data_IF_376276440169
#
_entry.id   IF_376276440169
#
_cell.length_a   1.000
_cell.length_b   1.000
_cell.length_c   1.000
_cell.angle_alpha   90.00
_cell.angle_beta   90.00
_cell.angle_gamma   90.00
#
_symmetry.space_group_name_H-M   'P 1'
#
loop_
_entity.id
_entity.type
_entity.pdbx_description
1 polymer ?
#
# COMPACT_ATOMS: atom_id res chain seq x y z
N UNK A 1 10.72 15.05 36.86
CA UNK A 1 9.91 15.55 35.92
C UNK A 1 9.66 16.37 36.14
N UNK A 2 9.92 17.52 34.81
CA UNK A 2 9.75 18.96 34.93
C UNK A 2 8.23 19.18 34.31
N UNK A 3 7.70 19.95 35.37
CA UNK A 3 5.70 20.22 34.67
C UNK A 3 5.73 21.52 34.77
N UNK A 4 5.11 22.03 33.12
CA UNK A 4 4.61 23.26 32.87
C UNK A 4 3.10 23.26 33.03
N UNK A 5 2.62 23.51 34.46
CA UNK A 5 1.04 23.64 34.44
C UNK A 5 0.69 25.23 33.93
N UNK A 6 1.20 26.18 33.33
CA UNK A 6 1.16 27.16 32.32
C UNK A 6 1.41 27.31 30.92
N UNK A 7 0.99 27.80 30.23
CA UNK A 7 1.35 27.73 28.94
C UNK A 7 2.77 28.12 28.55
N UNK A 8 3.20 27.27 27.29
CA UNK A 8 5.04 27.54 27.04
C UNK A 8 4.58 28.07 25.53
N UNK A 9 5.75 29.00 25.41
CA UNK A 9 6.04 29.75 24.16
C UNK A 9 7.52 29.63 23.72
N UNK A 10 7.54 28.55 22.52
CA UNK A 10 9.03 28.32 22.27
C UNK A 10 8.91 28.66 20.90
N UNK A 11 7.62 29.57 19.93
CA UNK A 11 7.57 29.80 18.88
C UNK A 11 8.74 30.94 18.50
N UNK A 12 8.88 30.38 17.02
CA UNK A 12 10.52 31.19 16.41
C UNK A 12 11.82 31.11 17.86
N UNK A 13 11.51 30.52 18.32
CA UNK A 13 12.98 29.74 19.24
C UNK A 13 13.97 29.29 18.30
N UNK A 14 15.20 29.64 18.69
CA UNK A 14 16.22 28.71 18.04
C UNK A 14 17.10 28.48 18.83
N UNK A 15 17.05 27.03 19.05
CA UNK A 15 17.64 25.73 19.67
C UNK A 15 19.14 25.52 19.15
N UNK A 16 20.30 25.75 19.67
CA UNK A 16 21.60 25.83 19.16
C UNK A 16 22.67 24.36 20.07
N UNK A 17 23.88 23.87 19.51
CA UNK A 17 24.44 23.67 20.40
C UNK A 17 24.71 21.78 19.82
N UNK A 18 25.12 21.31 20.61
CA UNK A 18 25.19 19.54 20.40
C UNK A 18 23.63 18.78 20.27
N UNK A 19 22.99 19.31 21.60
CA UNK A 19 22.14 18.52 22.14
C UNK A 19 20.99 19.48 22.73
N UNK A 20 19.76 19.08 21.80
CA UNK A 20 18.63 19.79 22.77
C UNK A 20 17.22 18.43 23.31
N UNK A 21 17.45 18.85 24.50
CA UNK A 21 16.82 17.33 25.02
C UNK A 21 15.85 18.51 26.21
N UNK A 22 14.59 17.66 25.69
CA UNK A 22 13.31 17.81 26.47
C UNK A 22 12.82 16.87 26.81
N UNK A 23 13.28 15.91 27.62
CA UNK A 23 12.65 14.52 27.86
C UNK A 23 12.27 14.40 29.50
N UNK A 24 11.14 13.47 29.72
CA UNK A 24 10.32 13.53 30.87
C UNK A 24 9.69 14.61 31.13
N UNK A 25 9.61 15.77 30.35
CA UNK A 25 8.98 16.73 30.56
C UNK A 25 7.00 16.88 30.40
N UNK A 26 6.42 17.45 31.66
CA UNK A 26 5.05 16.96 31.21
C UNK A 26 4.32 19.13 30.78
N UNK A 27 4.04 18.76 30.00
CA UNK A 27 3.32 19.80 29.29
C UNK A 27 1.61 20.34 29.57
N UNK A 28 1.06 20.41 30.58
CA UNK A 28 -0.38 20.79 30.94
C UNK A 28 -1.15 21.89 30.97
N UNK A 29 -0.52 23.05 30.27
CA UNK A 29 -0.68 24.51 30.27
C UNK A 29 -1.81 24.04 28.58
N UNK A 30 -2.70 25.22 28.81
CA UNK A 30 -3.81 24.94 27.48
C UNK A 30 -3.16 24.76 26.20
N UNK A 31 -1.86 25.90 25.68
CA UNK A 31 -1.29 26.12 24.56
C UNK A 31 0.35 25.37 24.81
N UNK A 32 0.71 24.88 24.07
CA UNK A 32 2.43 24.40 23.96
C UNK A 32 3.19 24.62 22.43
N UNK A 33 3.77 25.65 22.54
CA UNK A 33 4.10 26.47 21.21
C UNK A 33 5.52 26.16 20.99
N UNK A 34 5.78 25.23 19.93
CA UNK A 34 6.66 25.44 19.28
C UNK A 34 7.19 26.03 17.30
N UNK A 35 6.29 26.53 17.06
CA UNK A 35 5.82 26.90 15.52
C UNK A 35 6.61 27.78 15.04
N UNK A 36 7.54 27.87 13.91
CA UNK A 36 8.49 28.23 13.59
C UNK A 36 10.01 28.16 14.39
N UNK A 37 10.05 27.55 15.25
CA UNK A 37 11.32 26.93 15.80
C UNK A 37 12.13 25.93 15.03
N UNK A 38 13.11 26.15 15.57
CA UNK A 38 14.55 26.11 14.58
C UNK A 38 15.52 25.16 15.96
N UNK A 39 15.71 23.90 15.63
CA UNK A 39 16.92 23.04 16.47
C UNK A 39 18.02 22.66 15.18
N UNK A 40 18.75 23.24 15.50
CA UNK A 40 20.09 23.58 14.82
C UNK A 40 21.22 22.37 15.96
N UNK A 41 20.89 21.23 16.35
CA UNK A 41 21.25 20.50 17.37
C UNK A 41 21.59 19.28 16.57
N UNK A 42 22.88 18.51 16.73
CA UNK A 42 23.11 16.91 16.38
C UNK A 42 21.96 15.99 16.83
N UNK A 43 21.22 16.30 18.04
CA UNK A 43 20.05 15.34 18.06
C UNK A 43 19.20 16.55 18.91
N UNK A 44 17.71 16.36 18.67
CA UNK A 44 17.04 16.77 19.18
C UNK A 44 16.25 15.18 20.02
N UNK A 45 15.59 15.12 21.33
CA UNK A 45 14.64 14.62 22.10
C UNK A 45 13.57 14.86 22.74
N UNK A 46 12.28 14.58 22.89
CA UNK A 46 10.99 14.87 23.37
C UNK A 46 11.27 12.88 23.98
N UNK A 47 12.21 12.33 24.55
CA UNK A 47 12.05 11.25 25.08
C UNK A 47 10.77 10.90 26.23
N UNK A 48 9.99 10.46 25.92
CA UNK A 48 8.99 10.36 27.42
C UNK A 48 8.12 12.07 28.16
N UNK A 49 8.27 12.66 27.49
CA UNK A 49 7.88 13.72 27.41
C UNK A 49 5.67 13.64 26.92
N UNK A 50 5.08 14.35 27.77
CA UNK A 50 3.16 14.25 27.53
C UNK A 50 3.30 15.52 27.58
N UNK A 51 2.57 15.74 26.34
CA UNK A 51 1.32 16.53 26.15
C UNK A 51 0.07 16.27 26.30
N UNK A 52 -0.77 17.03 27.49
CA UNK A 52 -1.59 16.89 28.14
C UNK A 52 -2.36 17.96 27.60
N UNK A 53 -1.97 19.40 27.06
CA UNK A 53 -2.88 20.35 27.21
C UNK A 53 -3.95 20.62 26.01
N UNK A 54 -4.41 21.59 25.73
CA UNK A 54 -5.72 21.55 24.72
C UNK A 54 -5.12 21.88 23.46
N UNK A 55 -3.72 22.29 23.08
CA UNK A 55 -3.19 22.84 21.86
C UNK A 55 -1.88 22.08 21.74
N UNK A 56 -1.46 21.56 20.93
CA UNK A 56 0.27 21.94 20.91
C UNK A 56 0.37 21.98 19.21
N UNK A 57 1.55 22.89 19.25
CA UNK A 57 1.67 23.74 18.08
C UNK A 57 3.45 23.34 17.72
N UNK A 58 3.79 22.83 16.43
CA UNK A 58 4.83 21.68 15.80
C UNK A 58 5.12 22.91 14.44
N UNK A 59 3.84 23.54 14.08
CA UNK A 59 3.89 23.87 12.45
C UNK A 59 5.18 24.35 12.18
N UNK A 60 5.37 24.37 11.11
CA UNK A 60 6.75 25.13 10.38
C UNK A 60 8.08 25.07 11.45
N UNK A 61 8.40 23.69 11.88
CA UNK A 61 9.18 23.83 12.81
C UNK A 61 10.63 23.40 11.76
N UNK A 62 11.38 23.11 12.30
CA UNK A 62 12.70 22.63 11.49
C UNK A 62 13.23 21.63 12.32
N UNK A 63 13.44 21.11 12.33
CA UNK A 63 14.85 19.39 13.21
C UNK A 63 15.40 19.27 11.65
N UNK A 64 16.88 19.68 12.56
CA UNK A 64 18.40 19.54 11.86
C UNK A 64 19.19 18.26 12.94
N UNK A 65 20.29 18.06 12.04
CA UNK A 65 21.13 16.79 13.19
C UNK A 65 21.04 15.71 13.12
N UNK A 66 21.55 14.36 13.52
CA UNK A 66 21.45 13.11 12.85
C UNK A 66 19.89 12.68 13.90
N UNK A 67 19.69 12.91 14.68
CA UNK A 67 18.52 12.69 15.29
C UNK A 67 17.18 13.31 15.87
N UNK A 68 16.44 13.04 15.20
CA UNK A 68 14.90 13.78 16.18
C UNK A 68 13.84 12.82 16.69
N UNK A 69 13.80 12.66 18.13
CA UNK A 69 13.18 11.61 18.87
C UNK A 69 12.13 12.09 19.45
N UNK A 70 10.97 10.87 19.00
CA UNK A 70 9.32 11.53 20.04
C UNK A 70 9.41 9.95 20.18
N UNK A 71 10.72 9.09 21.18
CA UNK A 71 9.86 7.82 21.24
C UNK A 71 9.29 8.17 22.68
N UNK A 72 8.37 7.29 22.80
CA UNK A 72 7.30 7.18 24.00
C UNK A 72 6.80 8.37 24.56
N UNK A 73 6.71 9.38 23.68
CA UNK A 73 5.91 10.42 23.78
C UNK A 73 4.52 10.23 23.71
N UNK A 74 3.99 11.11 24.32
CA UNK A 74 2.33 10.98 24.72
C UNK A 74 1.72 12.42 23.93
N UNK A 75 1.31 12.10 22.78
CA UNK A 75 0.52 13.70 22.07
C UNK A 75 -0.97 13.45 22.31
N UNK A 76 -1.32 13.24 23.75
CA UNK A 76 -2.30 13.74 24.58
C UNK A 76 -3.20 14.68 24.19
N UNK A 77 -2.82 15.71 23.20
CA UNK A 77 -3.61 16.99 23.72
C UNK A 77 -4.88 16.49 22.64
N UNK A 78 -6.03 17.88 22.47
CA UNK A 78 -6.74 17.45 21.78
C UNK A 78 -6.33 17.82 20.10
N UNK A 79 -5.85 18.73 20.38
CA UNK A 79 -5.44 19.45 18.84
C UNK A 79 -3.52 19.46 18.37
N UNK A 80 -2.92 18.88 17.71
CA UNK A 80 -1.73 18.36 17.12
C UNK A 80 -0.96 18.78 16.15
N UNK A 81 -0.65 19.70 16.08
CA UNK A 81 -0.19 20.61 14.94
C UNK A 81 1.42 20.26 14.20
N UNK A 82 1.56 18.88 13.34
CA UNK A 82 2.96 19.37 12.88
C UNK A 82 2.96 19.75 11.21
N UNK A 83 1.80 20.39 10.95
CA UNK A 83 2.16 20.82 9.39
C UNK A 83 3.18 21.81 8.58
N UNK A 84 3.48 21.49 7.95
CA UNK A 84 4.15 22.54 7.16
C UNK A 84 5.89 22.03 7.89
N UNK A 85 6.01 21.42 8.87
CA UNK A 85 7.20 20.87 9.72
C UNK A 85 8.39 20.13 8.57
N UNK A 86 9.58 20.68 8.83
CA UNK A 86 10.70 20.43 7.89
C UNK A 86 11.64 19.26 8.77
N UNK A 87 11.65 17.66 8.94
CA UNK A 87 12.56 16.98 9.52
C UNK A 87 13.93 16.68 8.38
N UNK A 88 14.95 17.43 8.64
CA UNK A 88 16.30 16.99 7.71
C UNK A 88 16.96 15.98 8.84
N UNK A 89 16.43 15.49 9.72
CA UNK A 89 17.90 14.86 10.41
C UNK A 89 17.64 13.69 9.78
N UNK A 90 18.66 12.98 10.13
CA UNK A 90 18.82 11.16 9.43
C UNK A 90 17.85 10.25 10.27
N UNK A 91 17.62 10.65 11.41
CA UNK A 91 17.00 9.20 11.70
C UNK A 91 15.08 10.40 12.42
N UNK A 92 14.19 9.95 12.23
CA UNK A 92 13.24 10.47 12.73
C UNK A 92 12.32 9.35 13.46
N UNK A 93 12.58 9.70 14.99
CA UNK A 93 11.76 8.44 15.75
C UNK A 93 10.35 9.15 16.09
N UNK A 94 9.04 8.29 16.14
CA UNK A 94 8.33 8.19 17.03
C UNK A 94 8.02 6.99 17.76
N UNK A 95 8.65 6.15 17.52
CA UNK A 95 8.59 4.77 18.15
C UNK A 95 7.61 4.62 19.55
N UNK A 96 6.92 3.86 20.03
CA UNK A 96 5.92 4.26 20.71
C UNK A 96 5.63 4.80 21.28
N UNK A 97 5.10 6.11 20.49
CA UNK A 97 4.89 7.10 20.73
C UNK A 97 2.69 7.10 20.92
N UNK A 98 2.36 7.67 21.79
CA UNK A 98 1.14 7.34 22.00
C UNK A 98 0.26 8.71 21.34
N UNK A 99 -0.97 8.58 20.14
CA UNK A 99 -1.45 9.38 19.70
C UNK A 99 -2.89 9.58 20.32
N UNK A 100 -3.24 10.55 20.71
CA UNK A 100 -4.66 10.84 21.04
C UNK A 100 -5.23 11.88 20.67
N UNK A 101 -6.58 12.29 20.23
CA UNK A 101 -7.32 13.76 19.47
C UNK A 101 -6.24 13.94 18.07
N UNK A 102 -6.91 15.43 17.53
CA UNK A 102 -6.64 15.48 16.75
C UNK A 102 -4.96 15.57 15.94
N UNK A 103 -4.30 14.80 15.47
CA UNK A 103 -2.90 15.45 14.72
C UNK A 103 -2.76 15.54 13.32
N UNK A 104 -2.29 16.83 13.09
CA UNK A 104 -2.09 17.16 11.84
C UNK A 104 -0.64 16.98 11.09
N UNK A 105 -0.13 16.01 10.27
CA UNK A 105 1.00 15.90 9.64
C UNK A 105 0.62 16.33 7.87
N UNK A 106 0.08 17.19 7.47
CA UNK A 106 -0.17 17.58 6.04
C UNK A 106 1.18 18.45 5.79
N UNK A 107 1.67 18.14 4.73
CA UNK A 107 2.48 19.22 4.18
C UNK A 107 4.28 18.61 5.07
N UNK A 108 4.16 17.56 5.41
CA UNK A 108 5.43 17.38 6.58
C UNK A 108 6.83 17.20 5.42
N UNK A 109 7.67 17.62 5.46
CA UNK A 109 8.87 17.26 4.77
C UNK A 109 9.96 15.80 5.80
N UNK A 110 9.15 14.91 5.46
CA UNK A 110 10.29 13.18 6.25
C UNK A 110 10.97 13.53 5.25
N UNK A 111 12.49 13.76 5.34
CA UNK A 111 13.57 13.59 4.32
C UNK A 111 14.55 12.72 4.32
N UNK A 112 14.16 11.98 5.62
CA UNK A 112 14.95 10.67 5.65
C UNK A 112 14.17 9.62 6.30
N UNK A 113 14.63 8.78 7.18
CA UNK A 113 13.58 7.43 7.39
C UNK A 113 13.46 8.17 9.11
N UNK A 114 11.58 7.62 8.82
CA UNK A 114 10.80 8.40 9.48
C UNK A 114 10.41 6.97 9.96
N UNK A 115 10.55 6.40 11.97
CA UNK A 115 9.78 5.06 12.17
C UNK A 115 8.29 5.80 13.03
N UNK A 116 7.10 5.45 12.81
CA UNK A 116 6.05 5.22 13.81
C UNK A 116 5.85 3.80 14.48
N UNK A 117 7.05 3.30 14.16
CA UNK A 117 7.39 1.73 14.82
C UNK A 117 6.51 1.70 16.07
N UNK A 118 5.70 0.26 16.12
CA UNK A 118 4.92 0.32 17.59
C UNK A 118 4.02 1.50 18.33
N UNK A 119 3.72 2.66 17.27
CA UNK A 119 3.23 3.76 17.98
C UNK A 119 1.79 2.85 18.47
N UNK A 120 1.19 3.96 19.31
CA UNK A 120 -0.20 3.61 19.57
C UNK A 120 -1.18 4.74 19.25
N UNK A 121 -2.31 4.74 18.37
CA UNK A 121 -2.95 5.31 18.15
C UNK A 121 -4.29 5.11 18.62
N UNK A 122 -4.99 5.98 19.61
CA UNK A 122 -6.16 6.04 20.17
C UNK A 122 -7.65 6.09 19.42
N UNK A 123 -8.73 5.42 19.72
CA UNK A 123 -9.61 5.11 18.84
C UNK A 123 -10.43 6.40 18.26
N UNK A 124 -10.41 6.98 19.25
CA UNK A 124 -10.69 8.68 18.80
C UNK A 124 -9.54 9.53 18.54
N UNK A 125 -8.63 9.08 18.07
CA UNK A 125 -7.55 9.97 18.19
C UNK A 125 -8.00 9.71 16.25
N UNK A 126 -7.94 11.34 15.56
CA UNK A 126 -7.58 11.71 13.95
C UNK A 126 -6.18 11.80 13.54
N UNK A 127 -5.59 11.24 12.57
CA UNK A 127 -3.98 11.33 12.17
C UNK A 127 -4.32 11.71 11.04
N UNK A 128 -3.89 13.03 10.45
CA UNK A 128 -4.01 13.23 8.94
C UNK A 128 -2.17 12.85 8.63
N UNK A 129 -2.19 12.80 7.79
CA UNK A 129 -1.51 12.88 6.92
C UNK A 129 -1.33 13.16 5.49
N UNK A 130 -0.89 14.12 4.59
CA UNK A 130 -0.80 14.75 3.28
C UNK A 130 0.56 14.67 3.15
N UNK A 131 1.79 14.21 2.82
CA UNK A 131 3.13 14.28 2.80
C UNK A 131 3.50 12.89 1.71
N UNK A 132 4.65 13.49 1.74
CA UNK A 132 5.76 12.03 1.10
C UNK A 132 5.78 10.80 2.12
N UNK A 133 5.38 10.02 2.11
CA UNK A 133 5.63 8.40 3.24
C UNK A 133 6.94 7.89 2.43
N UNK A 134 7.19 7.73 1.61
CA UNK A 134 8.25 6.89 0.62
C UNK A 134 9.17 6.35 2.05
N UNK A 135 9.62 7.34 2.84
CA UNK A 135 10.40 7.12 3.78
C UNK A 135 9.75 6.67 5.18
N UNK A 136 8.94 6.31 5.14
CA UNK A 136 8.23 6.46 6.77
C UNK A 136 7.66 5.22 6.90
N UNK A 137 7.97 4.35 7.69
CA UNK A 137 7.67 3.08 8.49
C UNK A 137 6.91 3.09 9.44
N UNK A 138 5.27 2.16 9.33
CA UNK A 138 4.41 2.02 10.26
C UNK A 138 4.55 0.60 10.74
N UNK A 139 5.64 0.02 10.74
CA UNK A 139 5.95 -1.15 11.66
C UNK A 139 5.00 -1.43 12.48
N UNK A 140 4.50 -2.25 12.81
CA UNK A 140 3.42 -2.53 14.05
C UNK A 140 2.54 -1.57 14.31
N UNK A 141 2.00 -0.69 13.63
CA UNK A 141 1.32 0.32 13.61
C UNK A 141 0.05 -0.35 13.39
N UNK A 142 -1.61 0.13 13.85
CA UNK A 142 -2.62 -0.49 13.68
C UNK A 142 -3.03 0.41 12.55
N UNK A 143 -2.84 0.28 11.30
CA UNK A 143 -3.69 1.29 10.34
C UNK A 143 -4.86 1.32 9.96
N UNK A 144 -6.20 1.93 10.94
CA UNK A 144 -7.62 1.95 11.01
C UNK A 144 -8.28 3.36 10.30
N UNK A 145 -9.02 3.37 10.36
CA UNK A 145 -10.12 4.57 9.98
C UNK A 145 -9.75 5.91 10.07
N UNK A 146 -9.22 6.01 11.61
CA UNK A 146 -8.84 7.06 12.12
C UNK A 146 -7.33 7.72 11.26
N UNK A 147 -6.83 7.28 10.50
CA UNK A 147 -5.75 7.72 9.76
C UNK A 147 -6.73 7.87 8.47
N UNK A 148 -5.77 9.20 7.76
CA UNK A 148 -7.22 9.96 6.82
C UNK A 148 -5.34 10.34 5.76
N UNK A 149 -4.98 9.75 5.04
CA UNK A 149 -3.77 9.88 4.06
C UNK A 149 -4.76 10.57 2.52
N UNK A 150 -4.08 12.30 2.89
CA UNK A 150 -4.50 13.25 1.72
C UNK A 150 -4.18 13.08 0.21
N UNK A 151 -4.95 14.10 -0.76
CA UNK A 151 -4.71 13.67 -2.02
C UNK A 151 -2.82 14.05 -2.36
N UNK A 152 -2.14 14.51 -1.63
CA UNK A 152 -0.77 14.74 -1.55
C UNK A 152 0.01 13.81 -0.95
N UNK A 153 -0.58 12.55 -0.52
CA UNK A 153 0.12 11.51 0.13
C UNK A 153 0.69 10.91 -1.08
N UNK A 154 2.23 10.13 -0.61
CA UNK A 154 3.10 9.74 -1.93
C UNK A 154 3.49 8.54 -0.96
N UNK A 155 3.55 7.39 -2.06
CA UNK A 155 3.83 6.16 -1.43
C UNK A 155 5.43 6.04 -2.57
N UNK A 156 6.25 5.07 -2.22
CA UNK A 156 7.20 4.93 -2.69
C UNK A 156 6.40 4.46 -4.57
N UNK A 157 7.58 3.68 -5.23
CA UNK A 157 7.27 3.46 -6.79
C UNK A 157 6.48 1.64 -6.85
N UNK A 158 5.44 2.18 -7.45
CA UNK A 158 4.57 1.35 -7.31
C UNK A 158 3.68 0.85 -6.21
N UNK A 159 3.48 1.97 -5.16
CA UNK A 159 3.13 1.89 -4.04
C UNK A 159 3.96 1.16 -2.86
N UNK A 160 5.32 0.88 -3.15
CA UNK A 160 5.61 0.22 -1.88
C UNK A 160 5.94 0.66 -0.30
N UNK A 161 5.74 0.39 0.11
CA UNK A 161 5.72 0.60 1.84
C UNK A 161 7.05 0.54 2.23
N UNK A 162 7.86 1.78 3.32
CA UNK A 162 9.52 1.63 3.38
C UNK A 162 10.01 0.11 4.00
N UNK A 163 8.97 -0.89 4.65
CA UNK A 163 9.44 -1.44 4.99
C UNK A 163 9.70 -2.79 4.36
N UNK A 164 9.06 -3.04 3.08
CA UNK A 164 8.87 -4.07 2.05
C UNK A 164 10.40 -3.72 1.54
N UNK A 165 10.44 -2.54 1.32
CA UNK A 165 12.20 -2.17 0.64
C UNK A 165 13.17 -2.39 1.69
N UNK A 166 13.34 -2.14 2.99
CA UNK A 166 13.86 -2.35 3.72
C UNK A 166 14.21 -3.86 3.93
N UNK A 167 13.22 -4.84 3.85
CA UNK A 167 13.22 -6.09 3.87
C UNK A 167 14.31 -7.04 2.36
N UNK A 168 13.96 -5.65 0.85
CA UNK A 168 14.80 -6.43 0.07
C UNK A 168 16.51 -6.09 0.52
N UNK A 169 16.57 -5.38 1.34
CA UNK A 169 17.66 -4.32 1.31
C UNK A 169 18.27 -5.39 2.37
N UNK A 170 17.67 -5.75 3.76
CA UNK A 170 18.16 -6.60 4.68
C UNK A 170 17.85 -7.77 4.68
N UNK A 171 18.45 -9.01 4.07
CA UNK A 171 17.97 -10.56 4.26
C UNK A 171 18.10 -10.99 5.40
N UNK A 172 18.43 -10.65 6.69
CA UNK A 172 18.61 -11.48 7.95
C UNK A 172 17.32 -11.11 8.71
N UNK A 173 16.76 -10.53 8.98
CA UNK A 173 15.78 -10.51 9.94
C UNK A 173 14.10 -10.55 9.83
N UNK A 174 13.90 -11.37 8.68
CA UNK A 174 13.33 -11.09 8.07
C UNK A 174 12.25 -12.24 8.24
N UNK A 175 11.26 -12.58 9.29
CA UNK A 175 10.19 -13.27 9.36
C UNK A 175 8.97 -12.41 10.55
N UNK A 176 9.09 -12.20 11.49
CA UNK A 176 8.69 -11.15 12.00
C UNK A 176 7.79 -9.42 11.19
N UNK A 177 9.32 -8.86 10.36
CA UNK A 177 9.14 -8.08 9.54
C UNK A 177 8.04 -8.27 8.48
N UNK A 178 8.16 -9.72 7.70
CA UNK A 178 7.10 -9.95 6.70
C UNK A 178 5.66 -10.19 7.13
N UNK A 179 5.59 -10.70 8.40
CA UNK A 179 4.15 -10.31 8.99
C UNK A 179 3.45 -9.59 8.82
N UNK A 180 4.35 -8.25 9.98
CA UNK A 180 3.87 -6.76 10.51
C UNK A 180 4.14 -6.20 8.88
N UNK A 181 4.61 -6.41 7.44
CA UNK A 181 4.86 -6.23 6.32
C UNK A 181 3.00 -5.80 5.56
N UNK A 182 2.72 -7.33 5.84
CA UNK A 182 1.49 -7.86 5.34
C UNK A 182 0.03 -6.83 6.11
N UNK A 183 0.46 -6.86 7.38
CA UNK A 183 -0.50 -6.31 8.21
C UNK A 183 -0.82 -4.93 8.17
N UNK A 184 0.46 -4.02 7.52
CA UNK A 184 0.33 -2.67 7.50
C UNK A 184 -0.45 -2.45 5.78
N UNK A 185 0.16 -3.66 5.06
CA UNK A 185 -0.81 -3.57 3.48
C UNK A 185 -2.47 -3.70 3.80
N UNK A 186 -2.83 -4.63 4.59
CA UNK A 186 -4.19 -4.57 4.83
C UNK A 186 -4.59 -3.83 5.54
N UNK A 187 -3.65 -2.69 6.35
CA UNK A 187 -4.49 -1.69 7.09
C UNK A 187 -4.83 -0.63 5.99
N UNK A 188 -3.47 -0.54 5.10
CA UNK A 188 -3.47 0.17 3.99
C UNK A 188 -4.87 0.10 3.34
N UNK A 189 -5.26 -0.89 2.61
CA UNK A 189 -5.95 -1.36 1.51
C UNK A 189 -7.09 -1.12 2.54
N UNK A 190 -8.05 -1.41 3.71
CA UNK A 190 -8.82 -1.45 4.26
C UNK A 190 -9.20 0.10 4.38
N UNK A 191 -8.32 1.03 4.96
CA UNK A 191 -8.53 2.16 4.95
C UNK A 191 -8.76 3.44 3.89
N UNK A 192 -7.92 2.96 2.61
CA UNK A 192 -8.24 3.35 0.96
C UNK A 192 -9.66 3.11 0.78
N UNK A 193 -10.00 1.74 0.76
CA UNK A 193 -11.50 1.16 0.19
C UNK A 193 -12.53 2.15 1.35
N UNK A 194 -12.24 2.33 2.91
CA UNK A 194 -13.30 3.13 3.87
C UNK A 194 -13.24 4.47 2.82
N UNK A 195 -12.00 4.96 2.43
CA UNK A 195 -12.39 6.48 1.73
C UNK A 195 -12.38 6.79 0.81
N UNK A 196 -13.33 5.42 0.19
CA UNK A 196 -13.89 5.13 -1.36
C UNK A 196 -12.63 4.87 -2.52
N UNK A 197 -11.21 5.09 -2.50
CA UNK A 197 -10.22 5.01 -2.60
C UNK A 197 -9.76 3.99 -3.45
N UNK A 198 -10.73 3.35 -3.96
CA UNK A 198 -10.49 1.58 -4.13
C UNK A 198 -9.49 1.77 -5.80
N UNK A 199 -9.17 2.63 -6.28
CA UNK A 199 -7.80 2.44 -7.17
C UNK A 199 -6.44 2.41 -6.45
N UNK A 200 -6.25 3.09 -5.16
CA UNK A 200 -5.42 2.71 -4.31
C UNK A 200 -5.35 1.67 -3.69
N UNK A 201 -6.20 1.32 -3.21
CA UNK A 201 -6.63 0.17 -2.01
C UNK A 201 -6.12 -1.03 -3.13
N UNK A 202 -6.51 -0.72 -4.39
CA UNK A 202 -6.48 -1.82 -5.25
C UNK A 202 -4.65 -2.25 -5.69
N UNK A 203 -4.24 -1.14 -5.33
CA UNK A 203 -2.72 -1.21 -5.63
C UNK A 203 -1.86 -2.00 -4.52
N UNK A 204 -2.61 -1.78 -3.58
CA UNK A 204 -1.68 -2.07 -2.18
C UNK A 204 -2.46 -3.79 -1.91
N UNK A 205 -3.23 -4.50 -2.18
CA UNK A 205 -3.69 -5.69 -2.17
C UNK A 205 -3.00 -6.50 -3.35
N UNK A 206 -2.12 -5.99 -4.27
CA UNK A 206 -1.27 -6.62 -5.66
C UNK A 206 0.02 -6.66 -4.67
N UNK A 207 0.40 -5.96 -3.48
CA UNK A 207 1.67 -5.59 -2.97
C UNK A 207 1.58 -6.75 -2.04
N UNK A 208 0.28 -6.78 -0.97
CA UNK A 208 0.33 -7.78 -0.26
C UNK A 208 -0.33 -8.51 -1.08
N UNK A 209 -0.27 -9.44 -2.19
CA UNK A 209 -0.60 -10.79 -2.83
C UNK A 209 1.36 -10.61 -3.30
N UNK A 210 1.95 -9.79 -3.56
CA UNK A 210 3.49 -10.05 -4.05
C UNK A 210 4.38 -10.15 -3.29
N UNK A 211 4.25 -9.52 -1.75
CA UNK A 211 4.87 -10.23 -0.70
C UNK A 211 4.48 -11.58 0.02
N UNK A 212 3.56 -12.46 -0.29
CA UNK A 212 2.78 -13.29 -0.25
C UNK A 212 3.25 -14.25 -1.44
N UNK A 213 3.55 -14.18 -2.33
CA UNK A 213 4.02 -14.91 -3.50
C UNK A 213 5.21 -15.02 -3.18
N UNK A 214 6.28 -13.89 -2.54
CA UNK A 214 7.78 -14.12 -3.12
C UNK A 214 8.14 -14.75 -1.21
N UNK A 215 7.54 -14.62 -0.27
CA UNK A 215 8.02 -15.26 0.71
C UNK A 215 7.32 -16.24 1.09
N UNK A 216 7.18 -17.15 1.71
CA UNK A 216 6.65 -17.97 3.04
C UNK A 216 6.35 -17.55 3.86
N UNK A 217 4.86 -17.79 4.17
CA UNK A 217 4.30 -17.09 5.69
C UNK A 217 4.86 -18.35 6.82
N UNK A 218 5.94 -17.44 8.04
CA UNK A 218 5.86 -18.64 8.67
C UNK A 218 4.69 -18.83 9.50
N UNK A 219 3.84 -18.47 9.75
CA UNK A 219 2.94 -19.00 10.44
C UNK A 219 1.75 -18.59 9.89
N UNK A 220 1.24 -19.67 8.74
CA UNK A 220 -0.47 -19.95 7.99
C UNK A 220 -0.95 -20.02 9.30
N UNK A 221 -1.65 -20.28 10.47
CA UNK A 221 -2.29 -20.82 11.38
C UNK A 221 -2.66 -19.44 12.35
N UNK A 222 -2.21 -18.14 12.39
CA UNK A 222 -2.25 -17.11 13.17
C UNK A 222 -3.65 -16.35 12.23
N UNK A 223 -3.84 -16.27 11.10
CA UNK A 223 -4.85 -16.00 10.39
C UNK A 223 -6.15 -16.17 10.15
N UNK A 224 -6.26 -17.54 10.44
CA UNK A 224 -7.44 -18.50 11.32
C UNK A 224 -8.10 -18.57 12.52
N UNK A 225 -7.52 -17.13 13.15
CA UNK A 225 -8.11 -16.94 14.78
C UNK A 225 -9.42 -16.54 14.94
N UNK A 226 -9.75 -16.18 14.41
CA UNK A 226 -11.82 -15.79 14.74
C UNK A 226 -11.98 -17.08 14.08
N UNK A 227 -11.83 -18.61 13.85
CA UNK A 227 -12.36 -19.33 14.02
C UNK A 227 -11.62 -20.78 15.05
N UNK A 228 -10.90 -20.59 15.22
CA UNK A 228 -9.73 -21.46 16.20
C UNK A 228 -10.29 -20.53 17.19
N UNK A 229 -10.39 -19.69 17.60
CA UNK A 229 -10.18 -18.86 19.65
C UNK A 229 -11.38 -19.95 19.58
N UNK A 230 -12.17 -19.95 18.72
CA UNK A 230 -13.32 -20.99 19.60
C UNK A 230 -13.12 -22.73 20.23
N UNK A 231 -11.80 -23.13 19.78
CA UNK A 231 -11.57 -24.48 20.01
C UNK A 231 -10.46 -24.20 21.14
N UNK A 232 -9.27 -23.28 20.86
CA UNK A 232 -8.54 -22.94 22.10
C UNK A 232 -9.20 -22.88 23.31
N UNK A 233 -10.33 -22.74 23.73
CA UNK A 233 -11.12 -22.41 25.16
C UNK A 233 -11.11 -23.53 25.57
N UNK A 234 -10.95 -24.96 24.46
CA UNK A 234 -11.30 -26.32 25.01
C UNK A 234 -9.87 -27.28 25.22
N UNK A 235 -8.96 -26.63 24.77
CA UNK A 235 -7.27 -27.30 25.39
C UNK A 235 -6.11 -26.58 26.00
N UNK A 236 -6.43 -26.09 27.10
CA UNK A 236 -5.50 -24.70 27.27
C UNK A 236 -4.72 -25.46 28.19
N UNK A 237 -4.46 -26.84 28.90
CA UNK A 237 -4.65 -27.09 30.22
C UNK A 237 -2.73 -27.82 30.43
N UNK A 238 -2.14 -28.48 29.10
CA UNK A 238 -1.09 -29.46 29.50
C UNK A 238 -0.34 -29.30 28.84
N UNK A 239 0.42 -28.07 28.00
CA UNK A 239 1.56 -28.29 27.30
C UNK A 239 2.45 -26.86 27.26
N UNK A 240 2.94 -26.64 28.39
CA UNK A 240 3.50 -25.31 28.17
C UNK A 240 4.89 -24.69 29.16
N UNK A 241 5.65 -26.23 28.62
CA UNK A 241 7.09 -26.28 29.59
C UNK A 241 8.12 -26.17 28.56
N UNK A 242 7.95 -27.18 27.27
CA UNK A 242 9.08 -27.58 26.52
C UNK A 242 9.58 -26.62 25.66
N UNK A 243 8.38 -26.15 24.79
CA UNK A 243 9.18 -25.25 23.49
C UNK A 243 9.46 -24.38 23.34
N UNK A 244 10.63 -23.87 24.81
CA UNK A 244 10.84 -22.64 24.72
C UNK A 244 12.48 -22.54 24.12
N UNK A 245 12.87 -23.95 23.88
CA UNK A 245 14.24 -24.05 23.56
C UNK A 245 14.35 -24.40 21.44
N UNK A 246 12.92 -24.48 20.94
CA UNK A 246 13.51 -24.66 19.70
C UNK A 246 13.10 -24.00 18.85
N UNK A 247 12.78 -22.97 19.01
CA UNK A 247 12.44 -21.83 18.60
C UNK A 247 13.42 -20.95 18.05
N UNK A 248 14.58 -20.35 18.33
CA UNK A 248 15.78 -19.72 18.43
C UNK A 248 16.68 -20.08 17.04
N UNK A 249 16.13 -21.62 16.88
CA UNK A 249 17.37 -21.98 15.49
C UNK A 249 17.12 -22.18 14.52
N UNK A 250 15.06 -22.01 13.62
CA UNK A 250 14.76 -22.52 12.48
C UNK A 250 14.36 -21.66 11.63
N UNK A 251 14.05 -19.68 11.92
CA UNK A 251 13.85 -19.29 10.83
C UNK A 251 14.62 -18.04 10.14
N UNK A 252 15.49 -18.71 9.10
CA UNK A 252 15.55 -18.21 7.88
C UNK A 252 14.80 -17.71 6.67
N UNK A 253 14.60 -16.82 6.31
CA UNK A 253 13.45 -16.20 5.62
C UNK A 253 14.08 -17.13 4.08
N UNK A 254 12.95 -18.21 3.86
CA UNK A 254 12.68 -19.28 2.75
C UNK A 254 11.70 -18.82 1.34
N UNK A 255 12.65 -18.04 0.67
CA UNK A 255 12.09 -17.86 -0.97
C UNK A 255 11.24 -18.87 -1.41
N UNK A 256 9.84 -18.56 -1.97
CA UNK A 256 8.75 -19.62 -2.25
C UNK A 256 9.88 -19.79 -3.76
N UNK A 257 9.61 -21.17 -4.06
CA UNK A 257 10.22 -22.32 -4.97
C UNK A 257 9.28 -21.30 -6.36
N UNK A 258 10.27 -21.50 -8.11
CA UNK A 258 9.55 -20.57 -8.66
C UNK A 258 8.35 -21.32 -9.06
N UNK A 259 8.08 -22.64 -9.05
CA UNK A 259 6.83 -22.85 -9.44
C UNK A 259 5.63 -22.97 -8.64
N UNK A 260 5.72 -22.83 -7.39
CA UNK A 260 4.43 -22.18 -6.46
C UNK A 260 4.24 -21.05 -6.63
N UNK A 261 5.26 -19.76 -7.06
CA UNK A 261 4.97 -18.41 -7.19
C UNK A 261 4.23 -18.01 -8.46
N UNK A 262 4.28 -19.40 -9.39
CA UNK A 262 3.19 -19.22 -10.98
C UNK A 262 2.04 -19.69 -10.74
N UNK A 263 1.78 -20.62 -9.86
CA UNK A 263 0.35 -21.32 -9.63
C UNK A 263 -0.76 -21.03 -8.36
N UNK A 264 0.22 -19.70 -7.41
CA UNK A 264 -0.57 -19.39 -6.24
C UNK A 264 -2.19 -18.32 -6.94
N UNK A 265 -2.57 -18.29 -5.65
CA UNK A 265 -3.94 -17.82 -6.65
C UNK A 265 -3.48 -15.88 -6.12
N UNK A 266 -2.68 -15.55 -5.22
CA UNK A 266 -2.05 -14.14 -5.59
C UNK A 266 -1.59 -14.18 -7.37
N UNK A 267 -0.78 -14.97 -7.54
CA UNK A 267 -0.66 -14.63 -8.97
C UNK A 267 -1.47 -14.75 -9.91
N UNK A 268 -2.66 -15.43 -9.95
CA UNK A 268 -3.85 -15.60 -10.69
C UNK A 268 -4.40 -13.88 -10.42
N UNK A 269 -4.89 -13.44 -9.23
CA UNK A 269 -5.54 -12.19 -9.02
C UNK A 269 -4.43 -10.97 -9.27
N UNK A 270 -3.18 -10.95 -8.93
CA UNK A 270 -2.42 -9.54 -9.74
C UNK A 270 -2.94 -9.74 -11.32
N UNK A 271 -2.88 -10.57 -11.98
CA UNK A 271 -3.10 -10.47 -13.34
C UNK A 271 -3.97 -10.26 -14.06
N UNK A 272 -5.70 -10.38 -12.80
CA UNK A 272 -7.11 -10.58 -12.80
C UNK A 272 -7.33 -8.75 -12.55
N UNK A 273 -6.29 -8.04 -11.48
CA UNK A 273 -6.75 -6.93 -10.80
C UNK A 273 -5.60 -6.14 -11.95
N UNK A 274 -4.89 -6.31 -12.45
CA UNK A 274 -3.94 -5.70 -13.45
C UNK A 274 -4.70 -5.50 -14.93
N UNK A 275 -5.49 -6.40 -14.83
CA UNK A 275 -6.41 -6.37 -16.16
C UNK A 275 -7.77 -5.62 -16.08
N UNK A 276 -7.94 -5.15 -14.84
CA UNK A 276 -8.96 -3.87 -15.11
C UNK A 276 -8.65 -2.48 -14.76
N UNK A 277 -6.93 -2.15 -15.07
CA UNK A 277 -6.07 -1.18 -15.04
C UNK A 277 -5.48 -0.53 -16.07
N UNK A 278 -5.43 -1.63 -17.21
CA UNK A 278 -4.88 -1.43 -18.61
C UNK A 278 -5.41 -1.87 -19.61
N UNK A 279 -6.15 -0.97 -20.39
CA UNK A 279 -7.11 -1.73 -21.85
C UNK A 279 -5.60 -2.50 -22.74
N UNK A 280 -4.80 -2.44 -22.57
CA UNK A 280 -3.73 -2.79 -23.23
C UNK A 280 -3.51 -4.58 -23.09
N UNK A 281 -3.98 -4.44 -22.50
CA UNK A 281 -3.57 -6.27 -21.97
C UNK A 281 -4.79 -7.28 -22.60
N UNK A 282 -6.02 -6.74 -22.13
CA UNK A 282 -7.35 -7.78 -22.87
C UNK A 282 -7.27 -6.98 -24.53
N UNK A 283 -7.04 -5.86 -25.07
CA UNK A 283 -6.74 -5.76 -26.35
C UNK A 283 -5.14 -6.86 -27.14
N UNK A 284 -4.51 -7.20 -26.31
CA UNK A 284 -3.49 -7.91 -26.69
C UNK A 284 -3.90 -9.23 -26.91
N UNK A 285 -4.68 -9.54 -26.05
CA UNK A 285 -5.29 -11.00 -25.82
C UNK A 285 -5.84 -11.06 -27.20
N UNK A 286 -7.16 -10.22 -27.30
CA UNK A 286 -8.17 -10.02 -28.36
C UNK A 286 -7.33 -9.99 -29.80
N UNK A 287 -6.20 -9.33 -29.87
CA UNK A 287 -5.32 -9.76 -31.19
C UNK A 287 -4.74 -10.76 -31.23
N UNK A 288 -4.44 -11.54 -30.10
CA UNK A 288 -4.17 -13.19 -30.70
C UNK A 288 -4.76 -13.77 -31.23
N UNK A 289 -6.00 -13.81 -30.01
CA UNK A 289 -7.50 -14.53 -30.70
C UNK A 289 -7.71 -14.35 -31.81
N UNK A 290 -7.72 -13.54 -32.39
CA UNK A 290 -8.50 -12.41 -33.52
C UNK A 290 -7.01 -13.30 -34.56
N UNK A 291 -6.10 -13.14 -34.64
CA UNK A 291 -4.73 -13.74 -35.48
C UNK A 291 -4.96 -14.95 -35.35
N UNK A 292 -4.90 -15.61 -34.36
CA UNK A 292 -4.91 -17.18 -34.58
C UNK A 292 -5.95 -17.33 -35.16
N UNK A 293 -7.36 -17.18 -35.14
CA UNK A 293 -8.80 -17.42 -35.73
C UNK A 293 -8.41 -17.53 -36.82
N UNK A 294 -8.19 -16.11 -37.41
CA UNK A 294 -7.89 -15.61 -39.20
C UNK A 294 -6.64 -16.94 -39.92
N UNK A 295 -5.77 -16.71 -39.58
CA UNK A 295 -4.51 -17.44 -39.80
C UNK A 295 -5.10 -19.12 -39.75
N UNK A 296 -5.85 -19.42 -38.90
CA UNK A 296 -5.76 -20.89 -38.73
C UNK A 296 -7.17 -21.14 -40.09
N UNK A 297 -7.60 -20.51 -40.36
CA UNK A 297 -9.00 -20.61 -41.11
C UNK A 297 -8.38 -19.90 -42.79
N UNK A 298 -7.53 -19.13 -42.77
CA UNK A 298 -6.81 -19.20 -44.27
C UNK A 298 -6.31 -20.18 -44.04
N UNK A 299 -5.75 -20.78 -43.51
CA UNK A 299 -4.51 -22.10 -43.86
C UNK A 299 -5.42 -23.14 -44.32
N UNK A 300 -6.42 -23.50 -43.48
CA UNK A 300 -7.29 -24.54 -43.54
C UNK A 300 -7.97 -24.54 -45.23
N UNK A 301 -8.63 -23.46 -45.56
CA UNK A 301 -8.97 -22.87 -46.88
C UNK A 301 -8.25 -22.67 -48.00
N UNK A 302 -7.06 -22.59 -47.70
CA UNK A 302 -5.58 -22.76 -48.84
C UNK A 302 -5.33 -24.35 -49.14
N UNK A 303 -5.05 -24.93 -47.75
CA UNK A 303 -4.39 -26.57 -47.65
C UNK A 303 -5.54 -27.24 -48.16
N UNK A 304 -6.95 -27.10 -47.95
CA UNK A 304 -8.13 -28.09 -48.12
C UNK A 304 -8.72 -28.06 -49.49
N UNK A 305 -9.23 -26.75 -49.88
CA UNK A 305 -9.77 -26.54 -50.91
C UNK A 305 -8.98 -25.19 -51.65
N UNK A 306 -8.01 -25.60 -51.56
CA UNK A 306 -6.85 -24.88 -52.84
C UNK A 306 -7.61 -23.47 -53.26
N UNK A 307 -8.09 -22.32 -52.70
CA UNK A 307 -7.79 -21.15 -52.58
C UNK A 307 -7.22 -20.62 -52.58
N UNK A 308 -6.83 -19.73 -53.38
CA UNK A 308 -5.87 -18.62 -53.56
C UNK A 308 -5.27 -18.33 -52.68
N UNK A 309 -4.36 -17.47 -52.45
CA UNK A 309 -3.71 -17.06 -51.05
C UNK A 309 -4.51 -16.02 -50.30
N UNK A 310 -4.66 -14.91 -51.50
CA UNK A 310 -5.25 -13.51 -50.90
C UNK A 310 -6.62 -14.13 -50.33
N UNK A 311 -7.69 -14.77 -51.43
CA UNK A 311 -9.33 -15.25 -50.79
C UNK A 311 -8.89 -16.20 -49.70
N UNK A 312 -7.88 -16.90 -49.36
CA UNK A 312 -7.98 -17.63 -48.42
C UNK A 312 -8.24 -16.58 -46.81
N UNK A 313 -6.99 -15.61 -46.86
CA UNK A 313 -6.87 -14.71 -46.37
C UNK A 313 -8.38 -13.70 -45.61
N UNK A 314 -8.54 -13.36 -47.30
CA UNK A 314 -9.85 -12.62 -47.02
C UNK A 314 -11.10 -13.27 -46.00
N UNK A 315 -10.90 -14.52 -46.78
CA UNK A 315 -12.16 -15.90 -45.81
C UNK A 315 -11.95 -16.06 -44.27
N UNK A 316 -10.35 -16.01 -44.07
CA UNK A 316 -9.94 -15.88 -42.40
C UNK A 316 -10.13 -14.46 -41.97
N UNK A 317 -10.15 -13.47 -42.26
CA UNK A 317 -10.34 -12.24 -42.09
C UNK A 317 -12.11 -12.29 -41.60
N UNK A 318 -12.99 -12.71 -42.95
CA UNK A 318 -14.37 -12.41 -42.65
C UNK A 318 -14.77 -13.42 -41.62
N UNK A 319 -13.83 -14.69 -40.78
CA UNK A 319 -14.28 -15.58 -40.09
C UNK A 319 -14.47 -14.98 -38.95
N UNK A 320 -12.57 -14.86 -38.75
CA UNK A 320 -12.51 -13.87 -37.70
C UNK A 320 -13.40 -13.00 -37.18
N UNK A 321 -13.46 -12.00 -38.04
CA UNK A 321 -14.65 -10.96 -37.79
C UNK A 321 -16.08 -11.40 -37.68
N UNK A 322 -16.34 -12.59 -37.85
CA UNK A 322 -17.82 -13.30 -37.40
C UNK A 322 -18.00 -14.06 -36.20
N UNK A 323 -16.92 -13.81 -35.65
CA UNK A 323 -16.57 -14.87 -34.47
C UNK A 323 -16.35 -13.80 -33.55
N UNK A 324 -15.68 -12.53 -33.17
CA UNK A 324 -15.45 -11.41 -32.50
C UNK A 324 -16.69 -10.58 -32.72
N UNK A 325 -17.39 -10.58 -33.68
CA UNK A 325 -18.62 -9.71 -33.90
C UNK A 325 -19.74 -10.37 -34.01
N UNK A 326 -20.58 -10.48 -33.19
CA UNK A 326 -21.71 -11.53 -33.88
C UNK A 326 -22.93 -10.96 -34.80
N UNK A 327 -23.08 -9.76 -35.00
CA UNK A 327 -23.18 -8.65 -36.15
C UNK A 327 -23.02 -8.85 -37.04
N UNK A 328 -21.73 -8.58 -37.05
CA UNK A 328 -20.94 -8.69 -38.25
C UNK A 328 -20.98 -10.11 -38.86
N UNK A 329 -21.56 -11.44 -38.43
CA UNK A 329 -21.71 -12.77 -38.94
C UNK A 329 -22.20 -12.83 -40.31
N UNK A 330 -20.68 -13.00 -41.33
CA UNK A 330 -21.35 -12.98 -42.86
C UNK A 330 -21.82 -14.66 -42.85
N UNK A 331 -23.04 -14.94 -43.31
CA UNK A 331 -23.71 -15.84 -43.26
C UNK A 331 -23.45 -16.91 -43.99
N UNK A 332 -21.94 -17.72 -43.59
CA UNK A 332 -21.40 -18.89 -43.95
C UNK A 332 -22.29 -20.36 -42.87
N UNK A 333 -22.52 -21.28 -43.39
CA UNK A 333 -23.17 -21.92 -42.25
C UNK A 333 -22.33 -23.31 -42.44
N UNK A 334 -21.65 -23.63 -41.29
CA UNK A 334 -21.29 -24.24 -40.66
C UNK A 334 -20.37 -24.06 -39.57
N UNK A 335 -21.15 -23.50 -37.98
CA UNK A 335 -20.41 -23.57 -36.74
C UNK A 335 -19.63 -24.59 -36.47
N UNK A 336 -18.42 -24.52 -36.08
CA UNK A 336 -17.64 -25.56 -35.15
C UNK A 336 -17.73 -25.46 -33.87
N UNK A 337 -17.92 -26.50 -32.99
CA UNK A 337 -17.73 -26.20 -31.22
C UNK A 337 -17.09 -25.18 -30.93
N UNK A 338 -15.50 -24.80 -31.55
CA UNK A 338 -14.96 -24.17 -31.31
C UNK A 338 -15.14 -22.40 -31.70
N UNK A 339 -16.03 -22.35 -32.93
CA UNK A 339 -16.42 -21.22 -32.59
C UNK A 339 -17.32 -20.17 -31.50
N UNK A 340 -18.09 -21.51 -30.88
CA UNK A 340 -18.51 -20.88 -29.83
C UNK A 340 -17.63 -20.53 -28.61
N UNK A 341 -16.86 -21.40 -28.22
CA UNK A 341 -15.63 -21.04 -27.00
C UNK A 341 -14.68 -19.76 -27.42
N UNK A 342 -14.65 -19.39 -28.81
CA UNK A 342 -13.82 -18.20 -29.37
C UNK A 342 -15.43 -17.34 -28.51
N UNK A 343 -16.10 -17.04 -29.61
CA UNK A 343 -17.53 -16.32 -29.29
C UNK A 343 -17.79 -15.83 -27.52
N UNK A 344 -17.55 -16.98 -26.75
CA UNK A 344 -17.55 -17.04 -25.20
C UNK A 344 -16.04 -16.05 -24.54
N UNK A 345 -15.34 -16.55 -24.83
CA UNK A 345 -13.98 -15.54 -24.63
C UNK A 345 -14.15 -14.08 -25.15
N UNK A 346 -14.32 -14.38 -26.46
CA UNK A 346 -14.02 -12.80 -26.95
C UNK A 346 -14.94 -11.45 -26.40
N UNK A 347 -16.13 -11.82 -26.34
CA UNK A 347 -17.74 -10.83 -25.69
C UNK A 347 -17.10 -10.58 -24.62
N UNK A 348 -16.51 -10.78 -23.32
CA UNK A 348 -16.20 -10.61 -22.20
C UNK A 348 -15.24 -9.51 -22.35
N UNK A 349 -13.90 -10.21 -23.38
CA UNK A 349 -12.84 -8.95 -23.58
C UNK A 349 -13.44 -7.91 -24.09
N UNK A 350 -14.14 -8.01 -24.76
CA UNK A 350 -14.72 -6.82 -25.75
C UNK A 350 -15.05 -5.57 -25.00
N UNK A 351 -16.08 -6.15 -23.76
CA UNK A 351 -16.44 -5.19 -23.36
C UNK A 351 -15.93 -4.77 -22.28
N UNK A 352 -15.17 -5.35 -21.71
CA UNK A 352 -14.00 -5.23 -20.74
C UNK A 352 -13.23 -4.16 -21.42
N UNK A 353 -12.71 -4.64 -22.62
CA UNK A 353 -12.02 -3.20 -23.23
C UNK A 353 -12.33 -2.22 -24.01
N UNK A 354 -13.95 -2.17 -23.99
CA UNK A 354 -14.74 -0.90 -24.08
C UNK A 354 -14.90 -0.13 -22.79
N UNK A 355 -15.35 -0.48 -21.61
CA UNK A 355 -15.38 -0.21 -20.42
C UNK A 355 -13.49 0.53 -19.98
N UNK A 356 -12.63 -0.26 -20.42
CA UNK A 356 -11.55 0.26 -19.84
C UNK A 356 -10.97 1.83 -20.93
N UNK A 357 -11.33 1.35 -22.13
CA UNK A 357 -11.12 2.80 -22.74
C UNK A 357 -12.03 3.88 -22.60
N UNK A 358 -13.18 3.53 -22.41
CA UNK A 358 -14.27 4.89 -22.10
C UNK A 358 -13.59 5.45 -21.10
N UNK A 359 -13.47 4.78 -19.72
CA UNK A 359 -13.17 5.24 -18.93
C UNK A 359 -11.24 6.07 -18.50
N UNK A 360 -10.65 5.72 -20.12
CA UNK A 360 -8.83 6.61 -20.50
C UNK A 360 -9.56 7.53 -20.64
N UNK A 361 -10.68 7.84 -21.94
CA UNK A 361 -11.31 8.50 -22.54
C UNK A 361 -11.82 9.81 -21.40
N UNK A 362 -12.63 9.53 -20.18
CA UNK A 362 -13.00 10.02 -19.05
C UNK A 362 -11.54 11.10 -18.50
N UNK A 363 -10.79 10.11 -18.14
CA UNK A 363 -10.26 10.64 -17.55
C UNK A 363 -9.09 11.99 -18.53
N UNK A 364 -9.03 11.51 -19.85
CA UNK A 364 -8.13 12.47 -20.74
C UNK A 364 -9.37 14.08 -20.50
N UNK A 365 -10.48 13.76 -20.75
CA UNK A 365 -11.12 14.96 -21.41
C UNK A 365 -11.52 15.52 -19.26
N UNK A 366 -11.07 14.70 -18.85
CA UNK A 366 -11.38 15.74 -17.36
C UNK A 366 -10.22 16.44 -16.82
N UNK A 367 -8.90 16.01 -17.44
CA UNK A 367 -7.46 16.21 -17.49
C UNK A 367 -7.47 17.63 -18.28
N UNK A 368 -8.17 17.43 -19.60
CA UNK A 368 -8.76 18.72 -20.65
C UNK A 368 -8.87 20.10 -20.58
N UNK A 369 -10.29 19.67 -19.62
CA UNK A 369 -11.37 20.50 -19.25
C UNK A 369 -11.58 20.83 -17.63
N UNK A 370 -10.91 20.47 -16.95
CA UNK A 370 -10.50 20.81 -15.90
C UNK A 370 -9.48 21.85 -15.55
N UNK A 371 -8.45 21.50 -16.55
CA UNK A 371 -6.75 22.12 -16.46
C UNK A 371 -6.76 23.11 -16.98
N UNK A 372 -7.69 24.46 -16.83
CA UNK A 372 -7.41 25.68 -17.10
C UNK A 372 -7.86 26.74 -16.00
#
# INVERSE_FOLDING_TARGET
>A
MINFNNDVDFSHAHFHGIQTSITHVQFNGTKTNFSHAKFDTESVSFLMTHFNGTNVDFSYTKFHGSEASFNSTKFHAQKINFAHSVFLSDKILFYEASFMGEINFGHVQFNNFTSFGDAIIDKNAEIEFNSDLSKVSFYNVKIGTNMKFGLYTKWNKQNKIYDEIRLEENDSNGLRLIAGIISQYQGLRDNYEYNFNYEDAGKFFIRESEVLRNYEDPNPFENKTTFSNKLKSAFSKSKKIEEKKSEEEILKIKKKSRFHRYVSIPFVYKHIADYGESYKKPLGILIIIFTYTMLSSAVLQHVENNLDILDAFAYGTSRALGAFVPYLDVADTTDKPWDYAVKAIALPLTGLSFIALKRRFERKYRNTVLGN
#
